data_IF_497705562523
#
_entry.id   IF_497705562523
#
_cell.length_a   1.000
_cell.length_b   1.000
_cell.length_c   1.000
_cell.angle_alpha   90.00
_cell.angle_beta   90.00
_cell.angle_gamma   90.00
#
_symmetry.space_group_name_H-M   'P 1'
#
loop_
_entity.id
_entity.type
_entity.pdbx_description
1 polymer ?
#
# COMPACT_ATOMS: atom_id res chain seq x y z
N UNK A 1 17.98 5.80 40.01
CA UNK A 1 18.17 6.95 39.37
C UNK A 1 17.26 7.59 38.40
N UNK A 2 16.96 8.62 38.03
CA UNK A 2 16.28 9.81 37.35
C UNK A 2 16.92 9.94 35.94
N UNK A 3 16.97 8.62 34.93
CA UNK A 3 17.10 9.22 33.60
C UNK A 3 16.82 10.41 33.02
N UNK A 4 15.83 11.17 33.88
CA UNK A 4 15.23 12.24 32.81
C UNK A 4 16.09 13.59 33.22
N UNK A 5 16.77 13.80 34.53
CA UNK A 5 17.39 14.78 35.04
C UNK A 5 18.83 14.85 34.91
N UNK A 6 19.25 13.51 34.53
CA UNK A 6 20.17 13.18 33.75
C UNK A 6 20.48 13.57 32.14
N UNK A 7 19.39 13.26 31.83
CA UNK A 7 19.49 13.51 30.37
C UNK A 7 19.42 15.25 30.15
N UNK A 8 18.43 15.78 31.09
CA UNK A 8 18.13 17.19 31.00
C UNK A 8 19.69 18.18 31.56
N UNK A 9 20.30 17.64 32.02
CA UNK A 9 21.50 18.18 32.81
C UNK A 9 22.58 17.64 31.28
N UNK A 10 22.32 17.13 30.43
CA UNK A 10 23.24 16.62 29.54
C UNK A 10 22.72 17.54 28.11
N UNK A 11 21.80 18.50 28.36
CA UNK A 11 21.07 19.14 27.53
C UNK A 11 19.82 18.45 26.72
N UNK A 12 19.48 17.86 27.15
CA UNK A 12 18.10 17.30 26.08
C UNK A 12 17.24 18.14 26.80
N UNK A 13 16.64 18.52 25.84
CA UNK A 13 15.32 19.75 25.93
C UNK A 13 13.69 18.90 26.45
N UNK A 14 13.85 17.94 26.94
CA UNK A 14 12.62 17.39 27.25
C UNK A 14 12.07 16.45 26.55
N UNK A 15 11.00 15.96 27.17
CA UNK A 15 9.77 15.03 26.95
C UNK A 15 8.97 15.92 25.74
N UNK A 16 8.57 15.03 24.58
CA UNK A 16 8.37 15.83 23.41
C UNK A 16 9.42 16.20 22.03
N UNK A 17 10.60 16.24 22.60
CA UNK A 17 12.01 16.70 21.75
C UNK A 17 12.38 15.12 21.35
N UNK A 18 13.16 15.35 20.42
CA UNK A 18 14.03 14.17 19.95
C UNK A 18 15.59 13.80 21.06
N UNK A 19 16.23 13.10 21.22
CA UNK A 19 17.55 13.05 21.68
C UNK A 19 18.16 14.24 21.00
N UNK A 20 18.02 14.50 19.50
CA UNK A 20 18.96 15.49 19.28
C UNK A 20 19.07 16.98 20.17
N UNK A 21 20.39 17.39 20.13
CA UNK A 21 20.15 18.90 20.59
C UNK A 21 19.69 20.07 20.63
N UNK A 22 19.31 19.90 19.29
CA UNK A 22 18.51 21.35 18.35
C UNK A 22 17.65 21.02 17.30
N UNK A 23 17.03 19.95 16.83
CA UNK A 23 16.96 19.66 15.88
C UNK A 23 15.69 18.23 15.83
N UNK A 24 14.27 17.84 16.11
CA UNK A 24 13.55 17.11 15.91
C UNK A 24 13.06 16.86 15.12
N UNK A 25 13.73 16.79 14.10
CA UNK A 25 13.66 15.50 12.74
C UNK A 25 14.19 14.88 12.25
N UNK A 26 15.43 14.95 13.11
CA UNK A 26 16.37 13.75 12.64
C UNK A 26 16.60 12.55 13.85
N UNK A 27 15.48 12.56 15.23
CA UNK A 27 15.34 11.83 16.05
C UNK A 27 13.88 11.37 16.29
N UNK A 28 13.40 10.40 16.92
CA UNK A 28 11.82 10.51 17.55
C UNK A 28 12.48 11.06 18.84
N UNK A 29 10.97 11.30 18.98
CA UNK A 29 10.33 12.30 20.00
C UNK A 29 9.65 11.92 20.84
N UNK A 30 8.82 10.50 19.94
CA UNK A 30 7.79 9.65 21.09
C UNK A 30 8.48 7.89 20.69
N UNK A 31 8.78 7.54 21.50
CA UNK A 31 9.12 5.71 21.49
C UNK A 31 7.76 4.94 20.79
N UNK A 32 9.26 4.15 19.78
CA UNK A 32 7.88 3.90 19.10
C UNK A 32 7.09 2.46 19.65
N UNK A 33 6.14 2.18 19.38
CA UNK A 33 4.97 1.39 19.98
C UNK A 33 5.08 -0.15 19.13
N UNK A 34 6.20 -1.02 19.40
CA UNK A 34 6.46 -2.26 19.05
C UNK A 34 5.17 -3.31 19.44
N UNK A 35 4.65 -4.04 18.30
CA UNK A 35 3.92 -5.19 19.28
C UNK A 35 4.45 -6.06 19.38
N UNK A 36 4.75 -6.34 20.72
CA UNK A 36 5.17 -7.88 21.41
C UNK A 36 4.15 -9.12 21.09
N UNK A 37 4.78 -9.83 20.63
CA UNK A 37 4.12 -11.19 20.57
C UNK A 37 4.55 -12.58 21.53
N UNK A 38 3.38 -11.96 22.49
CA UNK A 38 3.76 -13.01 24.03
C UNK A 38 2.51 -14.48 23.63
N UNK A 39 2.45 -14.82 22.52
CA UNK A 39 1.55 -15.83 22.21
C UNK A 39 2.64 -17.09 21.15
N UNK A 40 2.63 -18.26 21.19
CA UNK A 40 3.19 -19.15 20.16
C UNK A 40 1.94 -19.19 19.12
N UNK A 41 1.32 -18.40 19.13
CA UNK A 41 0.71 -18.51 17.64
C UNK A 41 1.37 -18.08 16.64
N UNK A 42 1.45 -18.83 15.10
CA UNK A 42 2.51 -18.32 13.78
C UNK A 42 1.97 -16.54 13.51
N UNK A 43 3.41 -15.86 13.19
CA UNK A 43 2.85 -14.51 12.61
C UNK A 43 2.04 -14.77 11.21
N UNK A 44 1.09 -13.50 11.28
CA UNK A 44 0.03 -13.43 10.49
C UNK A 44 -1.58 -13.82 10.69
N UNK A 45 -1.60 -14.34 11.83
CA UNK A 45 -2.67 -15.51 11.94
C UNK A 45 -3.83 -13.78 13.20
N UNK A 46 -3.24 -12.87 12.38
CA UNK A 46 -4.37 -11.80 13.54
C UNK A 46 -5.02 -11.54 12.49
N UNK A 47 -6.42 -12.33 12.34
CA UNK A 47 -7.51 -11.93 11.63
C UNK A 47 -7.83 -10.31 11.06
N UNK A 48 -7.65 -9.79 9.62
CA UNK A 48 -8.03 -8.70 9.34
C UNK A 48 -9.43 -8.50 9.27
N UNK A 49 -10.27 -8.84 9.68
CA UNK A 49 -11.54 -9.02 9.27
C UNK A 49 -11.89 -7.61 9.23
N UNK A 50 -11.54 -6.64 8.34
CA UNK A 50 -11.64 -5.49 7.51
C UNK A 50 -11.34 -5.23 6.29
N UNK A 51 -10.04 -5.75 5.88
CA UNK A 51 -9.69 -5.51 4.12
C UNK A 51 -10.28 -6.54 3.24
N UNK A 52 -10.76 -8.29 3.85
CA UNK A 52 -11.50 -8.70 3.18
C UNK A 52 -13.12 -8.57 2.63
N UNK A 53 -13.89 -8.24 3.86
CA UNK A 53 -15.30 -7.50 3.68
C UNK A 53 -15.72 -6.83 2.86
N UNK A 54 -14.65 -6.10 2.47
CA UNK A 54 -15.09 -4.43 2.07
C UNK A 54 -15.78 -4.93 0.55
N UNK A 55 -15.33 -6.11 -0.34
CA UNK A 55 -16.05 -6.21 -1.78
C UNK A 55 -17.16 -7.10 -1.20
N UNK A 56 -17.42 -7.71 -0.34
CA UNK A 56 -18.63 -8.60 -0.07
C UNK A 56 -19.66 -7.76 0.37
N UNK A 57 -19.05 -6.69 1.41
CA UNK A 57 -20.30 -5.44 2.10
C UNK A 57 -21.05 -4.46 0.38
N UNK A 58 -19.77 -4.13 -0.27
CA UNK A 58 -20.05 -3.78 -1.69
C UNK A 58 -21.35 -4.22 -2.71
N UNK A 59 -21.16 -5.62 -2.51
CA UNK A 59 -21.54 -6.63 -3.65
C UNK A 59 -23.67 -6.85 -2.87
N UNK A 60 -23.67 -6.84 -1.40
CA UNK A 60 -24.48 -7.21 -0.97
C UNK A 60 -25.26 -5.58 -0.74
N UNK A 61 -24.74 -4.62 -0.93
CA UNK A 61 -25.02 -3.19 -1.10
C UNK A 61 -26.14 -3.02 -2.33
N UNK A 62 -25.54 -3.50 -3.52
CA UNK A 62 -26.13 -3.44 -4.86
C UNK A 62 -27.22 -4.47 -4.71
N UNK A 63 -27.30 -5.59 -3.82
CA UNK A 63 -28.36 -6.81 -4.39
C UNK A 63 -29.56 -6.06 -3.47
N UNK A 64 -29.35 -5.40 -2.43
CA UNK A 64 -30.39 -4.82 -1.50
C UNK A 64 -30.95 -3.43 -2.53
N UNK A 65 -30.71 -2.90 -3.76
CA UNK A 65 -31.26 -2.04 -5.05
C UNK A 65 -31.51 -2.91 -6.03
N UNK A 66 -31.95 -4.33 -5.80
CA UNK A 66 -32.64 -5.14 -6.90
C UNK A 66 -34.52 -5.24 -6.79
N UNK A 67 -34.85 -4.14 -7.40
CA UNK A 67 -36.62 -4.24 -7.36
C UNK A 67 -37.27 -5.09 -8.13
N UNK A 68 -37.12 -6.26 -7.69
CA UNK A 68 -38.27 -7.68 -8.61
C UNK A 68 -39.75 -7.30 -8.72
N UNK A 69 -40.09 -6.64 -8.37
CA UNK A 69 -41.16 -6.18 -7.86
C UNK A 69 -42.31 -6.53 -9.47
N UNK A 70 -41.82 -6.23 -10.32
CA UNK A 70 -42.40 -7.02 -11.78
C UNK A 70 -42.18 -8.04 -12.34
N UNK A 71 -43.04 -8.77 -13.18
CA UNK A 71 -42.29 -10.36 -13.50
C UNK A 71 -41.55 -9.25 -14.56
N UNK A 72 -40.32 -9.91 -14.89
CA UNK A 72 -39.60 -9.90 -16.02
C UNK A 72 -39.13 -8.74 -16.19
N UNK A 73 -38.97 -8.09 -15.24
CA UNK A 73 -37.97 -6.40 -15.48
C UNK A 73 -37.81 -6.34 -14.13
N UNK A 74 -35.71 -6.53 -14.12
CA UNK A 74 -35.03 -6.50 -12.81
C UNK A 74 -34.40 -4.76 -13.39
N UNK A 75 -35.15 -4.14 -12.33
CA UNK A 75 -34.51 -3.04 -12.05
C UNK A 75 -33.97 -2.08 -11.08
N UNK A 76 -32.70 -2.02 -11.33
CA UNK A 76 -31.84 -1.54 -10.36
C UNK A 76 -31.69 0.12 -9.86
N UNK A 77 -32.02 -0.25 -8.72
CA UNK A 77 -32.46 1.30 -8.20
C UNK A 77 -30.80 2.22 -7.48
N UNK A 78 -30.24 1.20 -7.22
CA UNK A 78 -28.90 1.65 -6.67
C UNK A 78 -27.90 1.81 -8.00
N UNK A 79 -27.85 2.94 -8.54
CA UNK A 79 -26.74 3.26 -9.33
C UNK A 79 -25.02 3.76 -8.82
N UNK A 80 -25.23 4.24 -7.73
CA UNK A 80 -24.32 4.90 -7.13
C UNK A 80 -23.15 4.58 -5.60
N UNK A 81 -23.45 3.10 -5.65
CA UNK A 81 -22.71 2.03 -4.56
C UNK A 81 -21.21 2.30 -4.94
N UNK A 82 -20.73 1.46 -3.55
CA UNK A 82 -19.41 1.25 -3.31
C UNK A 82 -18.47 0.47 -4.31
N UNK A 83 -19.00 -0.26 -4.73
CA UNK A 83 -18.61 -0.98 -6.68
C UNK A 83 -18.59 -0.06 -7.21
N UNK A 84 -19.27 1.03 -7.33
CA UNK A 84 -19.42 2.27 -8.99
C UNK A 84 -18.03 2.73 -8.69
N UNK A 85 -17.70 2.82 -7.22
CA UNK A 85 -16.70 3.70 -7.42
C UNK A 85 -15.58 2.94 -7.47
N UNK A 86 -15.26 1.81 -7.95
CA UNK A 86 -14.46 1.01 -7.97
C UNK A 86 -14.33 1.86 -10.39
N UNK A 87 -15.46 1.77 -10.87
CA UNK A 87 -15.48 2.02 -12.26
C UNK A 87 -14.88 3.77 -12.37
N UNK A 88 -15.00 4.72 -11.25
CA UNK A 88 -14.49 5.75 -11.20
C UNK A 88 -13.13 5.89 -10.79
N UNK A 89 -12.31 4.57 -10.07
CA UNK A 89 -11.13 4.26 -10.05
C UNK A 89 -10.25 3.70 -10.80
N UNK A 90 -10.97 2.71 -11.86
CA UNK A 90 -10.57 2.14 -12.57
C UNK A 90 -9.62 2.71 -14.11
N UNK A 91 -9.78 4.19 -14.35
CA UNK A 91 -9.08 5.07 -15.17
C UNK A 91 -7.71 5.61 -14.74
N UNK A 92 -7.09 5.38 -13.80
CA UNK A 92 -6.04 6.32 -13.07
C UNK A 92 -4.81 6.08 -12.39
N UNK A 93 -5.23 4.52 -11.57
CA UNK A 93 -4.36 4.44 -10.68
C UNK A 93 -3.48 3.06 -10.57
N UNK A 94 -4.18 2.07 -10.86
CA UNK A 94 -3.94 0.60 -10.68
C UNK A 94 -4.18 -0.16 -11.87
N UNK A 95 -3.83 0.10 -12.79
CA UNK A 95 -3.73 -1.05 -13.78
C UNK A 95 -2.79 -1.85 -13.42
N UNK A 96 -2.97 -2.69 -13.00
CA UNK A 96 -1.91 -3.92 -12.75
C UNK A 96 -1.26 -4.21 -14.21
N UNK A 97 -1.59 -4.13 -15.52
CA UNK A 97 -1.04 -4.09 -16.56
C UNK A 97 -0.14 -2.76 -16.84
N UNK A 98 -0.12 -1.41 -16.27
CA UNK A 98 0.62 -0.71 -16.91
C UNK A 98 1.94 -0.75 -17.13
N UNK A 99 2.43 -1.55 -16.00
CA UNK A 99 4.03 -1.89 -15.98
C UNK A 99 4.49 -3.15 -16.62
N UNK A 100 4.09 -3.58 -17.51
CA UNK A 100 3.80 -4.43 -18.60
C UNK A 100 4.01 -4.05 -19.67
N UNK A 101 5.25 -4.27 -20.21
CA UNK A 101 5.56 -3.65 -21.81
C UNK A 101 5.98 -4.90 -22.34
N UNK A 102 4.80 -5.15 -23.38
CA UNK A 102 4.76 -6.68 -24.04
C UNK A 102 6.11 -6.65 -25.17
N UNK A 103 6.64 -7.67 -24.43
CA UNK A 103 8.14 -8.26 -25.07
C UNK A 103 8.19 -8.24 -26.53
N UNK A 104 8.59 -8.22 -27.32
CA UNK A 104 9.07 -8.50 -28.79
C UNK A 104 9.15 -10.12 -28.66
N UNK A 105 8.59 -11.08 -29.94
CA UNK A 105 8.79 -12.45 -30.05
C UNK A 105 10.57 -11.96 -30.56
N UNK A 106 11.66 -13.15 -30.08
CA UNK A 106 12.72 -13.56 -30.22
C UNK A 106 12.86 -14.24 -31.65
N UNK A 107 12.65 -13.78 -32.57
CA UNK A 107 12.87 -14.59 -34.23
C UNK A 107 14.32 -15.90 -33.61
N UNK A 108 13.47 -16.76 -34.04
CA UNK A 108 14.55 -18.02 -33.97
C UNK A 108 15.38 -18.11 -35.20
N UNK A 109 16.46 -18.34 -34.40
CA UNK A 109 17.73 -18.40 -35.30
C UNK A 109 17.90 -19.40 -36.59
N UNK A 110 16.89 -20.05 -36.19
CA UNK A 110 16.27 -21.55 -37.53
C UNK A 110 15.96 -20.64 -39.11
N UNK A 111 16.02 -19.70 -38.97
CA UNK A 111 15.68 -18.77 -40.25
C UNK A 111 16.58 -18.37 -40.74
N UNK A 112 17.55 -17.68 -39.79
CA UNK A 112 18.86 -17.07 -40.24
C UNK A 112 19.86 -18.32 -40.48
N UNK A 113 19.67 -19.43 -40.75
CA UNK A 113 20.68 -20.64 -40.88
C UNK A 113 20.04 -21.18 -41.93
N UNK A 114 19.07 -20.93 -42.38
CA UNK A 114 17.98 -21.33 -43.65
C UNK A 114 18.00 -20.74 -44.89
N UNK A 115 18.49 -19.39 -44.52
CA UNK A 115 18.81 -17.89 -45.49
C UNK A 115 20.54 -18.26 -45.70
N UNK A 116 21.08 -18.73 -44.87
CA UNK A 116 22.37 -18.77 -45.07
C UNK A 116 23.29 -19.76 -45.79
N UNK A 117 21.77 -21.15 -45.72
CA UNK A 117 22.33 -22.21 -46.62
C UNK A 117 21.74 -22.02 -48.35
N UNK A 118 20.93 -20.97 -48.65
CA UNK A 118 20.52 -20.35 -49.92
C UNK A 118 21.56 -20.05 -50.38
N UNK A 119 22.25 -19.24 -49.62
CA UNK A 119 23.52 -18.33 -50.73
C UNK A 119 24.63 -18.95 -50.04
N UNK A 120 25.25 -19.92 -50.99
CA UNK A 120 26.26 -20.60 -50.83
C UNK A 120 27.85 -19.56 -50.59
N UNK A 121 28.20 -19.15 -49.56
CA UNK A 121 29.28 -18.82 -48.59
C UNK A 121 29.97 -19.98 -47.91
N UNK A 122 31.06 -20.72 -48.51
CA UNK A 122 31.86 -21.67 -47.88
C UNK A 122 32.78 -21.24 -46.69
N UNK A 123 32.84 -22.02 -45.97
CA UNK A 123 34.12 -22.42 -45.27
C UNK A 123 35.52 -20.88 -44.74
N UNK A 124 35.15 -19.65 -44.44
CA UNK A 124 36.11 -18.56 -43.97
C UNK A 124 35.96 -18.14 -42.92
N UNK A 125 35.21 -18.49 -41.48
CA UNK A 125 34.99 -17.94 -40.54
C UNK A 125 35.26 -18.99 -39.13
N UNK A 126 35.35 -20.36 -38.90
CA UNK A 126 35.31 -21.25 -38.46
C UNK A 126 36.94 -21.69 -37.77
N UNK A 127 38.17 -21.28 -38.11
CA UNK A 127 39.74 -21.06 -37.83
C UNK A 127 40.28 -20.38 -36.92
N UNK A 128 39.41 -19.35 -36.57
CA UNK A 128 40.25 -18.20 -35.58
C UNK A 128 39.79 -17.92 -34.15
N UNK A 129 38.75 -18.65 -33.45
CA UNK A 129 38.20 -18.83 -32.34
C UNK A 129 37.57 -20.38 -31.79
N UNK A 130 38.93 -21.51 -32.43
CA UNK A 130 39.05 -22.46 -31.39
C UNK A 130 40.30 -22.17 -30.59
N UNK A 131 40.65 -21.86 -29.84
CA UNK A 131 41.60 -21.75 -28.20
C UNK A 131 41.11 -22.97 -27.21
N UNK A 132 40.93 -24.46 -27.51
CA UNK A 132 41.11 -25.36 -26.35
C UNK A 132 39.85 -24.65 -24.77
N UNK A 133 38.55 -25.57 -24.64
CA UNK A 133 38.72 -26.72 -23.81
C UNK A 133 37.71 -27.27 -24.29
N UNK A 134 37.90 -28.26 -23.28
CA UNK A 134 36.65 -29.56 -23.87
C UNK A 134 35.22 -29.67 -22.66
N UNK A 135 33.80 -30.00 -23.08
CA UNK A 135 33.21 -30.12 -22.25
C UNK A 135 33.27 -31.36 -21.36
N UNK A 136 33.39 -30.94 -20.00
CA UNK A 136 32.70 -32.11 -18.76
C UNK A 136 31.43 -31.58 -18.56
N UNK A 137 30.56 -32.90 -18.04
CA UNK A 137 29.56 -33.33 -17.55
C UNK A 137 29.40 -32.51 -16.56
N UNK A 138 28.18 -33.27 -16.17
CA UNK A 138 27.18 -33.38 -15.59
C UNK A 138 27.52 -33.72 -14.01
N UNK A 139 27.36 -33.38 -12.86
CA UNK A 139 27.47 -33.43 -11.67
C UNK A 139 26.93 -32.76 -10.68
N UNK A 140 25.43 -33.43 -9.63
CA UNK A 140 24.89 -32.50 -8.63
C UNK A 140 25.76 -32.61 -7.28
N UNK A 141 26.00 -31.31 -6.63
CA UNK A 141 26.13 -31.47 -5.36
C UNK A 141 25.42 -29.69 -5.05
N UNK A 142 24.16 -30.00 -3.89
CA UNK A 142 23.85 -29.19 -3.23
C UNK A 142 24.99 -28.78 -2.06
N UNK A 143 25.27 -27.28 -2.10
CA UNK A 143 25.52 -26.80 -0.90
C UNK A 143 26.26 -25.20 -0.26
N UNK A 144 25.77 -24.30 0.47
CA UNK A 144 26.14 -23.17 0.92
C UNK A 144 26.31 -22.26 -0.14
N UNK A 145 25.44 -21.63 0.07
CA UNK A 145 25.08 -19.96 -0.59
C UNK A 145 24.66 -18.88 0.81
N UNK A 146 25.89 -18.45 1.31
CA UNK A 146 25.49 -17.72 2.72
C UNK A 146 25.03 -16.28 2.13
N UNK A 147 23.66 -15.60 2.37
CA UNK A 147 22.99 -14.33 2.29
C UNK A 147 24.59 -13.01 2.01
N UNK A 148 24.45 -13.03 0.44
CA UNK A 148 24.93 -11.82 -0.06
C UNK A 148 23.53 -10.87 0.09
N UNK A 149 24.01 -9.56 1.27
CA UNK A 149 23.10 -8.34 1.01
C UNK A 149 23.48 -7.75 -0.51
N UNK A 150 21.89 -8.16 -0.73
CA UNK A 150 21.71 -6.65 -1.89
C UNK A 150 22.12 -5.99 -1.96
N UNK A 151 23.51 -5.09 -2.00
CA UNK A 151 24.16 -3.80 -2.20
C UNK A 151 23.00 -3.32 -3.31
N UNK A 152 22.04 -2.61 -2.68
CA UNK A 152 21.26 -2.03 -3.96
C UNK A 152 22.04 -1.24 -4.53
N UNK A 153 22.75 -1.13 -5.64
CA UNK A 153 23.68 -0.09 -6.40
C UNK A 153 22.78 0.98 -7.00
N UNK A 154 22.91 2.02 -6.11
CA UNK A 154 22.51 3.32 -6.46
C UNK A 154 23.45 3.54 -7.97
N UNK A 155 22.64 3.25 -9.17
CA UNK A 155 23.49 3.76 -10.61
C UNK A 155 23.39 5.47 -10.35
N UNK A 156 23.98 6.18 -9.86
CA UNK A 156 24.00 7.74 -9.53
C UNK A 156 23.67 7.82 -11.04
N UNK A 157 22.91 8.44 -11.75
CA UNK A 157 22.61 9.37 -12.77
C UNK A 157 23.82 10.41 -12.44
N UNK A 158 24.63 10.26 -13.45
CA UNK A 158 26.49 10.95 -13.19
C UNK A 158 25.14 12.19 -13.84
N UNK A 159 25.88 13.62 -13.35
CA UNK A 159 24.94 14.40 -13.41
C UNK A 159 23.58 15.42 -13.50
N UNK A 160 22.87 15.30 -12.42
CA UNK A 160 21.80 15.71 -11.90
C UNK A 160 22.35 17.63 -11.90
N UNK A 161 21.65 18.39 -12.52
CA UNK A 161 21.97 19.93 -12.50
C UNK A 161 21.11 20.09 -11.34
N UNK A 162 22.05 21.17 -10.58
CA UNK A 162 21.48 21.93 -9.46
C UNK A 162 19.99 22.36 -9.46
N UNK A 163 18.97 22.85 -10.68
CA UNK A 163 17.81 23.00 -10.74
C UNK A 163 16.90 21.72 -10.32
N UNK A 164 17.52 20.63 -11.20
CA UNK A 164 16.52 19.70 -11.32
C UNK A 164 16.59 18.71 -9.33
N UNK A 165 17.56 19.30 -8.80
CA UNK A 165 17.95 18.89 -7.23
C UNK A 165 17.08 19.68 -6.25
N UNK A 166 16.76 20.85 -6.97
CA UNK A 166 15.69 22.13 -6.42
C UNK A 166 14.08 21.47 -6.84
N UNK A 167 14.01 21.78 -7.94
CA UNK A 167 12.83 20.96 -8.29
C UNK A 167 12.34 19.48 -7.48
N UNK A 168 13.11 18.34 -7.26
CA UNK A 168 12.58 17.08 -6.45
C UNK A 168 12.64 17.62 -5.31
N UNK A 169 13.07 18.39 -4.51
CA UNK A 169 13.02 19.08 -3.17
C UNK A 169 11.84 19.73 -2.81
N UNK A 170 11.42 20.58 -3.72
CA UNK A 170 10.21 21.02 -3.94
C UNK A 170 8.92 20.16 -3.84
N UNK A 171 9.23 19.40 -4.96
CA UNK A 171 8.25 18.66 -5.04
C UNK A 171 7.99 17.11 -4.07
N UNK A 172 8.76 17.07 -3.67
CA UNK A 172 8.88 16.08 -2.05
C UNK A 172 8.62 16.93 -0.95
N UNK A 173 8.64 18.44 -0.68
CA UNK A 173 7.93 19.50 0.38
C UNK A 173 6.51 19.44 -0.19
N UNK A 174 6.04 19.69 -0.91
CA UNK A 174 4.75 19.74 -1.41
C UNK A 174 4.09 18.45 -1.63
N UNK A 175 4.20 17.18 -1.87
CA UNK A 175 3.75 16.44 -1.55
C UNK A 175 3.85 16.06 -0.02
N UNK A 176 4.50 16.59 0.42
CA UNK A 176 4.39 16.24 2.19
C UNK A 176 3.35 17.02 2.84
N UNK A 177 3.33 18.62 2.42
CA UNK A 177 2.31 19.36 3.00
C UNK A 177 0.88 19.11 2.57
N UNK A 178 0.92 18.39 0.96
CA UNK A 178 -0.50 17.80 0.95
C UNK A 178 -0.55 16.61 1.37
N UNK A 179 0.06 15.82 1.70
CA UNK A 179 -0.28 14.85 3.04
C UNK A 179 -0.85 15.07 4.09
N UNK A 180 -0.11 16.01 4.84
CA UNK A 180 -0.24 16.45 6.23
C UNK A 180 -2.03 17.26 6.26
N UNK A 181 -2.08 17.88 4.98
CA UNK A 181 -3.61 18.39 5.08
C UNK A 181 -4.64 17.40 4.92
N UNK A 182 -4.16 16.34 4.17
CA UNK A 182 -5.24 15.33 4.07
C UNK A 182 -5.30 14.53 5.36
N UNK A 183 -4.31 14.36 6.34
CA UNK A 183 -4.77 14.12 7.64
C UNK A 183 -5.21 15.27 8.30
N UNK A 184 -5.35 16.55 8.21
CA UNK A 184 -5.96 17.41 8.96
C UNK A 184 -7.35 17.23 9.22
N UNK A 185 -7.91 17.51 7.32
CA UNK A 185 -9.04 17.08 7.06
C UNK A 185 -9.98 15.78 7.36
N UNK A 186 -9.22 14.82 7.07
CA UNK A 186 -9.72 13.21 7.76
C UNK A 186 -9.79 13.60 9.12
N UNK A 187 -9.27 14.20 10.12
CA UNK A 187 -9.31 13.78 11.65
C UNK A 187 -10.52 14.92 11.57
N UNK A 188 -10.34 15.96 11.15
CA UNK A 188 -11.64 17.18 11.27
C UNK A 188 -12.77 16.10 10.87
N UNK A 189 -13.01 15.66 9.76
CA UNK A 189 -14.22 14.70 9.14
C UNK A 189 -14.63 13.72 10.33
N UNK A 190 -14.02 12.89 11.27
CA UNK A 190 -13.80 11.95 11.92
C UNK A 190 -14.67 12.55 13.51
N UNK A 191 -14.39 13.86 13.89
CA UNK A 191 -14.33 14.55 14.95
C UNK A 191 -15.92 15.21 14.63
N UNK A 192 -16.18 16.04 13.65
CA UNK A 192 -17.70 16.09 13.15
C UNK A 192 -19.02 14.89 13.05
N UNK A 193 -17.89 13.43 12.90
CA UNK A 193 -18.67 12.09 12.51
C UNK A 193 -19.06 11.86 13.82
N UNK A 194 -18.49 11.88 14.59
CA UNK A 194 -18.13 11.52 16.10
C UNK A 194 -19.36 12.27 16.92
N UNK A 195 -19.16 13.58 17.02
CA UNK A 195 -20.38 14.53 17.42
C UNK A 195 -21.58 14.59 16.73
N UNK A 196 -22.04 14.20 15.38
CA UNK A 196 -22.86 13.90 15.07
C UNK A 196 -23.99 12.74 15.68
N UNK A 197 -23.17 11.45 15.68
CA UNK A 197 -23.10 10.39 16.53
C UNK A 197 -23.72 10.28 18.00
N UNK A 198 -22.62 11.38 18.66
CA UNK A 198 -23.12 11.55 20.04
C UNK A 198 -24.67 12.11 20.20
N UNK A 199 -24.79 13.06 19.60
CA UNK A 199 -25.90 14.09 19.24
C UNK A 199 -27.35 13.21 19.08
N UNK A 200 -26.99 12.01 18.07
CA UNK A 200 -28.11 10.78 17.99
C UNK A 200 -28.09 10.37 18.75
N UNK A 201 -27.34 9.47 19.38
CA UNK A 201 -27.71 8.61 20.71
C UNK A 201 -28.17 9.61 21.77
N UNK A 202 -27.91 10.70 21.96
CA UNK A 202 -28.49 11.89 22.93
C UNK A 202 -29.88 12.01 22.45
N UNK A 203 -30.12 12.24 21.52
CA UNK A 203 -32.03 12.35 21.34
C UNK A 203 -32.60 11.10 21.25
N UNK A 204 -31.85 9.86 21.10
CA UNK A 204 -32.48 8.57 21.46
C UNK A 204 -33.23 8.29 22.77
N UNK A 205 -31.81 8.13 23.43
CA UNK A 205 -32.12 7.98 25.22
C UNK A 205 -32.85 8.86 25.14
N UNK A 206 -33.10 10.48 25.34
CA UNK A 206 -34.05 11.36 25.58
C UNK A 206 -35.92 10.81 24.98
N UNK A 207 -35.79 10.37 24.06
CA UNK A 207 -37.48 9.78 23.31
C UNK A 207 -37.65 8.49 24.05
N UNK A 208 -36.73 7.48 24.40
CA UNK A 208 -36.79 6.05 25.34
C UNK A 208 -37.41 6.88 26.50
N UNK A 209 -36.55 7.81 27.70
CA UNK A 209 -36.86 7.89 28.35
C UNK A 209 -38.53 8.85 28.50
N UNK A 210 -38.75 9.59 27.55
CA UNK A 210 -39.84 10.39 27.44
C UNK A 210 -40.88 9.19 27.19
N UNK A 211 -40.81 7.93 26.46
CA UNK A 211 -41.75 6.59 26.27
C UNK A 211 -41.66 5.75 27.56
N UNK A 212 -40.81 5.67 28.43
CA UNK A 212 -40.81 5.01 29.70
C UNK A 212 -41.46 5.85 30.58
N UNK A 213 -41.68 7.38 30.54
CA UNK A 213 -42.03 8.04 31.33
C UNK A 213 -43.73 8.05 31.25
N UNK A 214 -44.12 8.00 29.82
CA UNK A 214 -45.41 7.97 29.59
C UNK A 214 -45.91 6.77 30.24
N UNK A 215 -45.38 5.32 29.63
CA UNK A 215 -45.93 4.11 29.99
C UNK A 215 -46.10 3.96 31.66
N UNK A 216 -44.93 4.32 32.64
CA UNK A 216 -45.50 4.42 33.79
C UNK A 216 -46.47 5.30 33.95
N UNK A 217 -47.05 6.30 33.73
CA UNK A 217 -48.38 7.12 34.04
C UNK A 217 -49.63 6.64 33.79
N UNK A 218 -49.49 6.04 32.55
CA UNK A 218 -50.83 5.19 31.77
C UNK A 218 -50.85 3.76 32.12
N UNK A 219 -50.05 2.89 33.32
CA UNK A 219 -50.42 1.98 34.51
C UNK A 219 -50.88 2.27 35.41
N UNK A 220 -51.56 3.46 35.61
CA UNK A 220 -51.68 3.57 37.41
C UNK A 220 -52.94 4.40 37.51
N UNK A 221 -54.20 4.19 36.40
CA UNK A 221 -55.43 4.86 35.83
C UNK A 221 -56.15 3.14 36.05
#
# INVERSE_FOLDING_TARGET
MDARALLQSQGWRGSGHSLHATDDRIGLAKPLLLNRKDNTKGLGTKAHFTSDTWWMNAFDEQLQGLDTSKPGQVTQTVTAGRLNQIEKVSGGKWMLYASFVKGGFLEGTIEGLERMKQEGEVEERVREVTGAVAPQSFSTSIANMTMATTKVDGKRKEGETKEERRARKAAKAARKTAREARRVDRAAKKVLKDEKRARRKAKEAKREARKAEKAKKGVSG
#
